data_IF_307592475555
#
_entry.id   IF_307592475555
#
_cell.length_a   1.000
_cell.length_b   1.000
_cell.length_c   1.000
_cell.angle_alpha   90.00
_cell.angle_beta   90.00
_cell.angle_gamma   90.00
#
_symmetry.space_group_name_H-M   'P 1'
#
loop_
_entity.id
_entity.type
_entity.pdbx_description
1 polymer ?
#
# COMPACT_ATOMS: atom_id res chain seq x y z
N UNK A 1 -15.04 -2.50 4.84
CA UNK A 1 -16.66 -2.44 5.44
C UNK A 1 -17.44 -1.45 4.01
N UNK A 2 -18.86 -1.17 3.85
CA UNK A 2 -19.25 -0.73 2.79
C UNK A 2 -20.39 0.29 3.58
N UNK A 3 -20.73 1.31 2.65
CA UNK A 3 -21.80 1.89 3.00
C UNK A 3 -22.97 2.24 1.85
N UNK A 4 -24.11 2.22 1.90
CA UNK A 4 -25.25 2.65 0.56
C UNK A 4 -25.61 3.90 1.24
N UNK A 5 -25.12 4.80 0.26
CA UNK A 5 -26.03 6.29 0.70
C UNK A 5 -27.57 6.30 0.50
N UNK A 6 -28.28 5.17 0.17
CA UNK A 6 -29.60 5.44 -0.40
C UNK A 6 -30.16 4.67 0.96
N UNK A 7 -29.71 4.10 1.29
CA UNK A 7 -30.55 3.07 2.66
C UNK A 7 -29.84 4.05 3.73
N UNK A 8 -28.30 4.54 3.66
CA UNK A 8 -27.60 4.69 4.65
C UNK A 8 -27.39 3.68 5.64
N UNK A 9 -27.51 2.52 5.08
CA UNK A 9 -27.01 1.31 5.74
C UNK A 9 -24.98 1.57 5.85
N UNK A 10 -24.83 0.93 6.72
CA UNK A 10 -23.41 0.74 6.83
C UNK A 10 -23.21 -0.66 7.21
N UNK A 11 -22.46 -1.81 6.10
CA UNK A 11 -22.13 -3.47 6.02
C UNK A 11 -20.38 -3.57 6.61
N UNK A 12 -19.96 -4.48 7.61
CA UNK A 12 -18.97 -4.73 7.58
C UNK A 12 -18.76 -6.11 6.35
N UNK A 13 -17.97 -5.69 5.58
CA UNK A 13 -17.04 -6.68 4.75
C UNK A 13 -16.37 -7.61 5.27
N UNK A 14 -15.26 -7.27 6.09
CA UNK A 14 -14.43 -7.90 6.49
C UNK A 14 -13.40 -7.51 7.64
N UNK A 15 -13.43 -8.44 8.36
CA UNK A 15 -12.90 -8.27 10.06
C UNK A 15 -11.46 -8.70 10.16
N UNK A 16 -11.04 -8.25 11.39
CA UNK A 16 -9.49 -8.89 11.87
C UNK A 16 -8.51 -8.72 10.98
N UNK A 17 -8.70 -7.54 10.21
CA UNK A 17 -7.37 -7.01 9.44
C UNK A 17 -6.17 -6.48 9.82
N UNK A 18 -5.52 -6.69 9.83
CA UNK A 18 -3.87 -5.81 9.86
C UNK A 18 -3.58 -5.08 9.54
N UNK A 19 -4.23 -3.76 9.64
CA UNK A 19 -4.14 -2.18 9.72
C UNK A 19 -3.96 -2.23 7.76
N UNK A 20 -5.28 -2.56 7.45
CA UNK A 20 -6.02 -1.85 6.33
C UNK A 20 -5.89 -0.32 5.70
N UNK A 21 -4.23 -0.37 4.89
CA UNK A 21 -4.17 0.99 4.71
C UNK A 21 -4.96 1.55 3.20
N UNK A 22 -4.13 0.61 2.32
CA UNK A 22 -5.38 0.98 1.06
C UNK A 22 -6.28 0.34 1.17
N UNK A 23 -7.37 1.00 -0.18
CA UNK A 23 -8.26 0.21 -0.24
C UNK A 23 -9.23 0.74 -2.10
N UNK A 24 -9.80 -0.10 -2.67
CA UNK A 24 -10.29 0.35 -4.07
C UNK A 24 -10.71 -0.88 -4.43
N UNK A 25 -11.97 -0.15 -5.19
CA UNK A 25 -12.97 -1.33 -6.45
C UNK A 25 -12.17 -1.21 -7.56
N UNK A 26 -12.49 -2.44 -7.99
CA UNK A 26 -11.30 -3.23 -8.88
C UNK A 26 -12.75 -2.72 -10.52
N UNK A 27 -11.94 -2.27 -11.58
CA UNK A 27 -12.17 -1.36 -12.93
C UNK A 27 -13.87 -2.44 -13.09
N UNK A 28 -13.82 -3.31 -12.63
CA UNK A 28 -14.87 -4.23 -13.04
C UNK A 28 -16.45 -3.95 -12.57
N UNK A 29 -15.90 -3.21 -11.01
CA UNK A 29 -16.47 -3.26 -10.28
C UNK A 29 -17.03 -4.83 -9.25
N UNK A 30 -16.68 -5.73 -9.82
CA UNK A 30 -16.79 -7.14 -9.01
C UNK A 30 -16.56 -7.51 -7.37
N UNK A 31 -14.96 -6.50 -6.99
CA UNK A 31 -14.27 -7.14 -6.02
C UNK A 31 -13.41 -5.69 -5.67
N UNK A 32 -13.16 -5.82 -4.34
CA UNK A 32 -12.78 -4.75 -3.67
C UNK A 32 -11.19 -5.31 -3.71
N UNK A 33 -10.14 -4.59 -3.79
CA UNK A 33 -8.74 -4.75 -3.58
C UNK A 33 -7.98 -3.89 -1.65
N UNK A 34 -7.51 -4.68 -1.18
CA UNK A 34 -7.17 -3.61 0.16
C UNK A 34 -5.94 -4.32 -0.02
N UNK A 35 -4.80 -3.18 0.89
CA UNK A 35 -3.48 -3.76 1.33
C UNK A 35 -3.55 -3.72 2.66
N UNK A 36 -2.75 -4.52 3.58
CA UNK A 36 -2.64 -4.71 4.97
C UNK A 36 -1.23 -4.25 5.29
N UNK A 37 -0.43 -3.14 5.61
CA UNK A 37 0.56 -2.53 5.85
C UNK A 37 1.57 -3.80 6.73
N UNK A 38 1.03 -4.23 7.85
CA UNK A 38 1.92 -4.83 8.92
C UNK A 38 2.08 -6.17 8.26
N UNK A 39 0.70 -6.80 7.26
CA UNK A 39 1.16 -8.33 6.77
C UNK A 39 1.91 -8.09 5.86
N UNK A 40 1.89 -6.83 4.95
CA UNK A 40 3.10 -6.54 3.40
C UNK A 40 2.28 -7.59 2.16
N UNK A 41 0.86 -7.49 2.21
CA UNK A 41 0.34 -8.08 1.03
C UNK A 41 -0.92 -7.15 1.37
N UNK A 42 -1.58 -7.47 -0.21
CA UNK A 42 -2.54 -7.10 -0.75
C UNK A 42 -3.56 -8.20 -1.02
N UNK A 43 -5.20 -8.28 -0.47
CA UNK A 43 -6.04 -9.00 -0.90
C UNK A 43 -7.12 -8.76 -1.49
N UNK A 44 -7.93 -9.35 -2.38
CA UNK A 44 -9.07 -8.72 -3.55
C UNK A 44 -10.10 -9.78 -2.88
N UNK A 45 -11.07 -8.93 -2.39
CA UNK A 45 -12.46 -9.43 -1.70
C UNK A 45 -13.59 -9.08 -2.89
N UNK A 46 -14.43 -10.58 -3.15
CA UNK A 46 -15.32 -10.54 -4.27
C UNK A 46 -16.38 -10.02 -3.49
N UNK A 47 -17.41 -8.74 -4.23
CA UNK A 47 -18.46 -8.28 -3.55
C UNK A 47 -20.05 -8.38 -4.58
N UNK A 48 -19.42 -8.97 -5.52
CA UNK A 48 -20.61 -9.83 -6.59
C UNK A 48 -19.98 -10.86 -7.47
N UNK A 49 -21.30 -11.45 -7.76
CA UNK A 49 -20.67 -13.15 -8.75
C UNK A 49 -20.76 -14.07 -7.78
N UNK A 50 -20.74 -14.95 -8.40
CA UNK A 50 -20.22 -16.54 -7.82
C UNK A 50 -20.06 -17.02 -6.14
N UNK A 51 -18.50 -15.86 -6.32
CA UNK A 51 -17.55 -15.87 -5.61
C UNK A 51 -17.43 -14.64 -4.41
N UNK A 52 -18.64 -13.91 -4.26
CA UNK A 52 -19.32 -12.81 -3.68
C UNK A 52 -18.91 -13.39 -2.02
N UNK A 53 -18.33 -12.60 -1.22
CA UNK A 53 -18.16 -12.70 0.32
C UNK A 53 -16.60 -13.34 0.20
N UNK A 54 -16.33 -14.04 -0.66
CA UNK A 54 -14.89 -14.88 -0.71
C UNK A 54 -13.52 -14.14 -0.80
N UNK A 55 -12.15 -13.93 -0.29
CA UNK A 55 -11.05 -13.63 -0.53
C UNK A 55 -10.43 -14.45 -1.31
N UNK A 56 -9.27 -13.91 -1.83
CA UNK A 56 -8.16 -14.39 -2.38
C UNK A 56 -7.06 -13.01 -2.36
N UNK A 57 -5.51 -13.87 -2.31
CA UNK A 57 -4.25 -13.18 -2.43
C UNK A 57 -4.60 -12.31 -4.02
N UNK A 58 -4.62 -10.93 -3.76
CA UNK A 58 -4.37 -10.33 -4.65
C UNK A 58 -2.43 -10.02 -4.94
N UNK A 59 -1.83 -9.89 -4.44
CA UNK A 59 0.05 -9.73 -4.44
C UNK A 59 0.15 -10.10 -2.73
N UNK A 60 1.29 -10.65 -2.48
CA UNK A 60 1.69 -10.67 -1.35
C UNK A 60 3.51 -10.51 -1.32
N UNK A 61 3.90 -10.58 0.02
CA UNK A 61 5.68 -10.60 -0.22
C UNK A 61 5.80 -9.42 -0.65
N UNK A 62 5.69 -8.56 -0.32
CA UNK A 62 5.35 -7.17 -1.22
C UNK A 62 7.39 -6.56 -0.21
N UNK A 63 8.25 -6.17 -0.80
CA UNK A 63 9.03 -5.51 -0.72
C UNK A 63 9.33 -4.15 0.08
N UNK A 64 8.08 -3.87 1.01
CA UNK A 64 7.92 -2.57 1.90
C UNK A 64 6.56 -3.01 2.57
N UNK A 65 6.40 -1.90 3.61
CA UNK A 65 4.61 -1.73 4.01
C UNK A 65 4.09 -1.10 2.78
N UNK A 66 2.45 -2.05 2.32
CA UNK A 66 1.78 -1.19 1.34
C UNK A 66 0.62 -0.23 2.11
N UNK A 67 1.01 1.02 1.35
CA UNK A 67 -0.80 2.09 1.58
C UNK A 67 -1.28 2.10 0.60
N UNK A 68 -2.06 3.30 0.35
CA UNK A 68 -2.61 3.73 -0.73
C UNK A 68 -2.35 2.62 -1.89
N UNK A 69 -3.01 2.32 -2.34
CA UNK A 69 -3.49 1.78 -4.17
C UNK A 69 -3.97 2.71 -4.68
N UNK A 70 -4.44 2.69 -5.89
CA UNK A 70 -4.53 3.40 -6.77
C UNK A 70 -4.93 3.36 -8.49
N UNK A 71 -6.18 2.82 -8.87
CA UNK A 71 -5.81 2.61 -10.27
C UNK A 71 -5.59 3.54 -11.28
N UNK A 72 -4.91 3.74 -12.48
CA UNK A 72 -4.48 4.86 -13.56
C UNK A 72 -5.74 4.58 -14.90
N UNK A 73 -6.44 3.84 -14.71
CA UNK A 73 -6.95 4.03 -15.90
C UNK A 73 -7.09 3.24 -17.16
N UNK A 74 -5.59 2.83 -16.73
CA UNK A 74 -4.92 2.25 -18.29
C UNK A 74 -4.35 0.84 -17.67
N UNK A 75 -5.10 -0.03 -16.72
CA UNK A 75 -4.94 -1.20 -16.56
C UNK A 75 -3.66 -1.66 -15.57
N UNK A 76 -3.54 -0.77 -14.74
CA UNK A 76 -2.38 -0.87 -13.85
C UNK A 76 -2.48 -0.39 -12.35
N UNK A 77 -2.41 -0.75 -11.02
CA UNK A 77 -2.79 -0.37 -10.18
C UNK A 77 -0.82 0.03 -9.56
N UNK A 78 -1.02 1.05 -8.62
CA UNK A 78 -0.09 2.10 -7.99
C UNK A 78 -0.19 2.08 -6.66
N UNK A 79 0.84 1.28 -5.68
CA UNK A 79 0.76 0.71 -4.67
C UNK A 79 1.68 1.59 -3.84
N UNK A 80 1.66 2.73 -2.84
CA UNK A 80 2.64 3.23 -2.77
C UNK A 80 2.93 2.12 -1.50
N UNK A 81 4.41 2.59 -0.75
CA UNK A 81 5.56 1.90 -0.07
C UNK A 81 5.89 2.90 0.89
N UNK A 82 5.64 3.35 1.90
CA UNK A 82 6.38 4.26 2.72
C UNK A 82 7.42 3.38 3.15
N UNK A 83 8.35 2.10 3.91
CA UNK A 83 9.33 2.35 3.77
C UNK A 83 9.55 0.62 2.84
N UNK A 84 10.88 0.46 2.86
CA UNK A 84 11.00 -0.86 2.00
C UNK A 84 11.14 -1.73 3.48
N UNK A 85 11.50 -2.84 3.45
CA UNK A 85 11.90 -4.14 3.54
C UNK A 85 13.26 -3.25 4.72
N UNK A 86 12.86 -3.76 6.49
CA UNK A 86 14.01 -3.65 6.85
C UNK A 86 14.11 -4.72 8.31
N UNK A 87 15.17 -4.94 8.57
CA UNK A 87 15.39 -6.39 9.44
C UNK A 87 14.61 -6.04 10.78
N UNK A 88 14.96 -4.18 11.11
CA UNK A 88 14.62 -3.70 12.37
C UNK A 88 12.98 -3.79 12.51
N UNK A 89 12.31 -3.40 11.62
CA UNK A 89 10.72 -3.70 11.67
C UNK A 89 10.43 -5.02 11.58
N UNK A 90 10.94 -6.25 10.94
CA UNK A 90 10.87 -7.74 11.12
C UNK A 90 11.04 -7.93 12.45
N UNK A 91 12.11 -7.53 13.20
CA UNK A 91 12.16 -7.88 14.72
C UNK A 91 11.09 -7.19 15.33
N UNK A 92 10.51 -6.14 14.77
CA UNK A 92 9.61 -5.75 15.70
C UNK A 92 8.19 -5.95 15.27
N UNK A 93 7.84 -6.69 14.37
CA UNK A 93 6.80 -7.34 13.94
C UNK A 93 6.70 -8.74 15.03
N UNK A 94 7.83 -9.12 14.76
CA UNK A 94 7.91 -10.64 15.42
C UNK A 94 7.62 -11.01 16.73
N UNK A 95 8.45 -9.69 17.34
CA UNK A 95 8.81 -9.55 18.85
C UNK A 95 8.04 -8.64 20.03
N UNK A 96 6.89 -8.88 20.42
CA UNK A 96 6.18 -8.25 21.04
C UNK A 96 6.87 -7.46 21.69
N UNK A 97 8.02 -7.58 22.88
CA UNK A 97 8.96 -6.63 23.32
C UNK A 97 9.51 -5.65 22.97
N UNK A 98 10.06 -6.01 21.64
CA UNK A 98 10.74 -4.99 20.61
C UNK A 98 9.86 -4.32 20.47
N UNK A 99 8.58 -4.15 20.23
CA UNK A 99 6.99 -3.42 20.17
C UNK A 99 6.99 -2.72 20.63
N UNK A 100 6.88 -3.01 22.12
CA UNK A 100 6.69 -2.20 23.28
C UNK A 100 8.26 -0.86 23.81
N UNK A 101 8.90 -1.25 22.85
CA UNK A 101 10.47 -0.61 23.05
C UNK A 101 10.18 0.42 22.72
N UNK A 102 9.78 0.14 21.11
CA UNK A 102 9.59 0.87 20.23
C UNK A 102 8.54 1.91 20.45
N UNK A 103 7.29 1.75 20.90
CA UNK A 103 6.66 2.66 21.19
C UNK A 103 6.72 3.26 22.74
N UNK A 104 7.58 2.56 23.66
CA UNK A 104 8.11 4.19 24.59
C UNK A 104 9.55 4.92 23.98
N UNK A 105 10.28 4.29 23.42
CA UNK A 105 10.90 5.61 22.09
C UNK A 105 9.94 6.59 22.17
N UNK A 106 9.07 6.34 20.82
CA UNK A 106 7.90 7.18 20.31
C UNK A 106 7.73 8.04 21.26
N UNK A 107 7.00 7.22 22.48
CA UNK A 107 6.58 8.01 23.48
C UNK A 107 7.29 8.94 24.43
N UNK A 108 8.66 8.84 24.14
CA UNK A 108 9.50 10.19 24.35
C UNK A 108 10.52 10.46 23.47
N UNK A 109 9.82 10.69 22.29
CA UNK A 109 10.50 11.47 20.84
C UNK A 109 11.99 11.04 20.58
N UNK A 110 12.44 9.50 21.11
CA UNK A 110 13.91 9.33 21.03
C UNK A 110 13.74 8.29 19.65
N UNK A 111 12.94 7.79 19.37
CA UNK A 111 12.81 6.70 18.26
C UNK A 111 13.20 7.54 16.89
N UNK A 112 14.74 6.22 16.25
CA UNK A 112 15.14 6.96 15.39
C UNK A 112 14.35 6.95 14.05
N UNK A 113 14.43 7.64 12.69
CA UNK A 113 13.69 7.51 12.03
C UNK A 113 14.17 5.99 10.81
N UNK A 114 13.70 4.92 11.03
CA UNK A 114 13.81 3.80 10.30
C UNK A 114 13.03 4.03 8.93
N UNK A 115 12.52 4.71 8.56
CA UNK A 115 11.39 4.57 7.19
C UNK A 115 12.31 5.31 5.93
N UNK A 116 13.20 4.30 5.55
CA UNK A 116 13.56 4.21 4.06
C UNK A 116 13.09 3.79 3.36
N UNK A 117 13.42 4.10 1.67
CA UNK A 117 13.86 2.74 0.84
C UNK A 117 12.03 2.90 0.06
N UNK A 118 11.46 4.08 0.63
CA UNK A 118 9.94 4.50 0.32
C UNK A 118 10.27 4.36 -1.55
N UNK A 119 8.80 4.29 -1.75
CA UNK A 119 8.17 4.14 -3.13
C UNK A 119 7.15 3.85 -3.86
N UNK A 120 6.57 3.43 -4.81
CA UNK A 120 5.67 3.05 -5.48
C UNK A 120 5.59 2.22 -6.53
N UNK A 121 5.09 0.99 -5.92
CA UNK A 121 5.40 -0.10 -6.66
C UNK A 121 4.13 -0.49 -7.91
N UNK A 122 3.63 -0.66 -9.24
CA UNK A 122 3.00 -0.58 -10.09
C UNK A 122 3.03 -2.31 -10.18
N UNK A 123 1.62 -2.58 -10.38
CA UNK A 123 0.91 -4.03 -10.72
C UNK A 123 -0.43 -4.49 -11.76
N UNK A 124 -0.16 -5.29 -12.51
CA UNK A 124 -1.29 -5.41 -13.61
C UNK A 124 -2.58 -5.27 -12.71
N UNK A 125 -3.80 -5.67 -13.36
CA UNK A 125 -5.21 -6.38 -12.81
C UNK A 125 -5.16 -7.64 -12.02
N UNK A 126 -4.08 -8.22 -12.31
CA UNK A 126 -4.37 -9.96 -11.41
C UNK A 126 -3.07 -9.64 -10.53
N UNK A 127 -2.35 -8.85 -10.15
CA UNK A 127 -1.86 -8.32 -8.91
C UNK A 127 0.39 -8.97 -9.94
N UNK A 128 0.60 -8.86 -10.69
CA UNK A 128 1.89 -9.15 -11.16
C UNK A 128 2.58 -7.97 -11.01
N UNK A 129 3.51 -7.47 -10.34
CA UNK A 129 4.49 -6.72 -10.40
C UNK A 129 4.97 -6.22 -11.73
N UNK A 130 4.56 -5.07 -12.30
CA UNK A 130 5.47 -4.84 -13.65
C UNK A 130 6.14 -3.65 -13.88
N UNK A 131 6.26 -2.99 -12.72
CA UNK A 131 7.56 -2.03 -12.22
C UNK A 131 7.41 -1.00 -10.91
N UNK A 132 8.84 -0.71 -10.27
CA UNK A 132 8.95 -0.27 -8.97
C UNK A 132 10.03 1.30 -9.17
N UNK A 133 9.37 2.24 -8.68
CA UNK A 133 9.52 3.55 -8.48
C UNK A 133 10.24 3.63 -7.05
N UNK A 134 11.55 3.95 -6.32
CA UNK A 134 11.56 4.00 -5.17
C UNK A 134 13.09 4.50 -5.02
N UNK A 135 13.39 4.94 -4.15
CA UNK A 135 14.46 5.90 -3.80
C UNK A 135 15.35 5.53 -2.22
N UNK A 136 16.53 5.27 -2.01
CA UNK A 136 16.55 4.95 -0.65
C UNK A 136 16.65 6.39 0.41
N UNK A 137 16.80 7.51 -0.16
CA UNK A 137 16.22 8.42 0.49
C UNK A 137 14.76 9.24 0.72
N UNK A 138 13.81 8.32 0.19
CA UNK A 138 12.42 8.44 0.35
C UNK A 138 12.38 7.30 0.94
N UNK A 139 11.48 8.22 2.02
CA UNK A 139 10.61 7.66 2.95
C UNK A 139 9.08 8.06 3.21
N UNK A 140 7.93 7.21 3.96
CA UNK A 140 7.06 7.82 3.85
C UNK A 140 6.28 8.60 3.09
N UNK A 141 6.25 7.68 1.70
CA UNK A 141 5.50 7.81 0.70
C UNK A 141 4.03 7.10 0.51
N UNK A 142 3.08 7.63 1.19
CA UNK A 142 1.58 6.97 1.44
C UNK A 142 0.90 7.28 0.37
N UNK A 143 1.14 7.69 -0.57
CA UNK A 143 0.40 7.62 -1.76
C UNK A 143 1.47 7.89 -3.37
N UNK A 144 0.62 7.11 -4.56
CA UNK A 144 1.13 7.38 -5.57
C UNK A 144 0.46 7.32 -6.93
N UNK A 145 0.22 7.74 -7.93
CA UNK A 145 -0.28 7.42 -8.98
C UNK A 145 -0.05 8.21 -10.04
N UNK A 146 -0.13 7.44 -11.14
CA UNK A 146 0.01 8.38 -12.78
C UNK A 146 -1.08 8.95 -13.19
N UNK A 147 -0.75 10.46 -13.65
CA UNK A 147 -1.35 11.13 -14.38
C UNK A 147 -0.80 11.69 -15.62
N UNK A 148 -1.41 11.21 -16.68
CA UNK A 148 -0.75 11.41 -17.84
C UNK A 148 0.71 10.84 -17.77
N UNK A 149 1.80 11.75 -18.47
CA UNK A 149 3.46 11.01 -18.30
C UNK A 149 3.87 11.09 -17.10
N UNK A 150 3.35 11.48 -15.96
CA UNK A 150 3.65 11.70 -14.76
C UNK A 150 2.93 10.80 -13.63
N UNK A 151 4.69 10.49 -12.44
CA UNK A 151 3.88 9.73 -11.31
C UNK A 151 4.10 10.98 -10.38
N UNK A 152 3.04 10.43 -9.35
CA UNK A 152 3.03 11.71 -8.43
C UNK A 152 2.69 11.01 -7.20
N UNK A 153 3.85 11.10 -6.31
CA UNK A 153 3.85 10.77 -5.15
C UNK A 153 3.21 11.78 -3.74
N UNK A 154 2.64 11.55 -3.08
CA UNK A 154 1.69 12.11 -1.70
C UNK A 154 3.09 11.39 -0.55
N UNK A 155 3.17 12.12 0.83
CA UNK A 155 4.15 11.35 1.44
C UNK A 155 3.30 12.64 2.81
N UNK A 156 3.22 12.01 3.91
CA UNK A 156 2.81 12.58 5.43
C UNK A 156 3.93 13.00 6.16
N UNK A 157 5.13 13.19 6.05
CA UNK A 157 6.40 13.49 6.33
C UNK A 157 7.14 14.74 6.00
N UNK A 158 6.86 15.20 4.72
CA UNK A 158 7.54 15.89 3.27
C UNK A 158 6.75 17.27 3.29
N UNK A 159 6.70 17.87 3.32
CA UNK A 159 5.89 19.44 2.75
C UNK A 159 5.65 19.59 1.43
N UNK A 160 6.06 18.99 0.43
CA UNK A 160 5.84 18.94 -0.75
C UNK A 160 5.51 17.23 -1.60
N UNK A 161 4.92 17.29 -2.54
CA UNK A 161 4.64 16.26 -3.70
C UNK A 161 5.36 16.33 -4.58
N UNK A 162 5.90 14.87 -4.82
CA UNK A 162 7.11 14.65 -5.78
C UNK A 162 6.51 14.39 -6.84
N UNK A 163 6.92 14.82 -8.04
CA UNK A 163 6.62 14.61 -9.30
C UNK A 163 7.48 13.79 -10.08
N UNK A 164 7.32 12.83 -10.94
CA UNK A 164 8.16 12.07 -11.90
C UNK A 164 7.83 11.80 -12.89
N UNK A 165 8.86 12.45 -14.08
CA UNK A 165 8.17 11.84 -15.94
C UNK A 165 9.09 10.68 -15.90
N UNK A 166 7.77 9.40 -15.74
CA UNK A 166 8.35 8.28 -16.11
C UNK A 166 8.74 7.58 -17.50
N UNK A 167 8.48 8.77 -18.21
CA UNK A 167 9.33 8.69 -19.97
C UNK A 167 10.84 8.85 -20.22
N UNK A 168 11.14 9.83 -18.97
CA UNK A 168 12.63 10.30 -18.79
C UNK A 168 13.42 9.14 -17.90
N UNK A 169 12.44 8.49 -16.75
CA UNK A 169 12.83 8.20 -15.56
C UNK A 169 12.12 6.31 -15.48
N UNK A 170 12.74 5.82 -16.24
CA UNK A 170 12.43 4.11 -16.43
C UNK A 170 12.57 3.40 -15.03
N UNK A 171 11.43 2.37 -15.07
CA UNK A 171 11.42 1.93 -13.67
C UNK A 171 12.87 1.04 -13.59
N UNK A 172 13.23 1.15 -11.79
CA UNK A 172 13.92 0.06 -12.01
C UNK A 172 13.48 -1.74 -11.58
N UNK A 173 13.80 -2.27 -12.11
CA UNK A 173 13.61 -4.00 -12.00
C UNK A 173 13.52 -4.53 -11.21
N UNK A 174 12.06 -4.99 -10.70
CA UNK A 174 11.57 -5.31 -9.45
C UNK A 174 12.19 -6.71 -9.48
N UNK A 175 13.13 -6.72 -8.29
CA UNK A 175 14.15 -8.41 -7.90
C UNK A 175 12.81 -8.69 -7.04
#
# INVERSE_FOLDING_TARGET
>A
MSFDPSTKETKVLVRDLFFANGVIVSPDQNSVIFCESVMKMCLKYYIQGERKGSMDKFIDNLSGTPDNILYDGEGHYWIALPMGNSLAWDLALKYPWIRKVVAIMERYKVRPHMEKNGGVLVVDLEGNPTAYYYDLGLSEVTSGVKIGNHLYCGSITTRYMIRLDIHQHAARATM
#
